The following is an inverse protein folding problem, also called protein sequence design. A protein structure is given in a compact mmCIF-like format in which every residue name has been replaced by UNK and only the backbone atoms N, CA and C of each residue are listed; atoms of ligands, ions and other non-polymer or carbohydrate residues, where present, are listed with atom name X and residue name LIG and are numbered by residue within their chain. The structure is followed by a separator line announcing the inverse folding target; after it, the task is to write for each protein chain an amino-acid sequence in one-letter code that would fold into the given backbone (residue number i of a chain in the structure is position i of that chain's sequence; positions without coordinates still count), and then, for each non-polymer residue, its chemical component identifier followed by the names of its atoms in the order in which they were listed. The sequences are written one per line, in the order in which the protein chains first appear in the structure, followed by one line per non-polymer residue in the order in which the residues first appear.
data_IF_309015364935
#
_entry.id   IF_309015364935
#
_cell.length_a   1.000
_cell.length_b   1.000
_cell.length_c   1.000
_cell.angle_alpha   90.00
_cell.angle_beta   90.00
_cell.angle_gamma   90.00
#
_symmetry.space_group_name_H-M   'P 1'
#
loop_
_entity.id
_entity.type
_entity.pdbx_description
1 polymer ?
#
# COMPACT_ATOMS: atom_id res chain seq x y z
N UNK A 1 -3.39 -20.50 -6.36
CA UNK A 1 -3.80 -19.64 -5.37
C UNK A 1 -3.77 -18.65 -6.05
N UNK A 2 -4.46 -17.96 -7.18
CA UNK A 2 -4.14 -16.65 -7.56
C UNK A 2 -5.33 -15.71 -7.09
N UNK A 3 -6.72 -16.05 -7.13
CA UNK A 3 -7.19 -15.17 -6.26
C UNK A 3 -6.65 -14.57 -5.16
N UNK A 4 -6.26 -14.72 -4.25
CA UNK A 4 -5.49 -14.36 -3.30
C UNK A 4 -4.95 -13.12 -3.73
N UNK A 5 -3.95 -13.56 -4.58
CA UNK A 5 -2.73 -12.38 -5.35
C UNK A 5 -3.60 -11.59 -6.06
N UNK A 6 -4.61 -11.97 -6.69
CA UNK A 6 -5.36 -10.88 -7.76
C UNK A 6 -6.16 -10.23 -7.06
N UNK A 7 -7.06 -10.64 -6.23
CA UNK A 7 -7.57 -9.79 -4.93
C UNK A 7 -7.38 -8.45 -4.52
N UNK A 8 -5.85 -9.26 -3.44
CA UNK A 8 -5.11 -8.03 -3.07
C UNK A 8 -4.05 -6.93 -4.42
N UNK A 9 -4.01 -7.56 -5.02
CA UNK A 9 -3.60 -6.39 -5.82
C UNK A 9 -4.56 -5.46 -6.58
N UNK A 10 -5.97 -5.73 -6.18
CA UNK A 10 -7.05 -5.15 -7.19
C UNK A 10 -7.62 -4.35 -6.24
N UNK A 11 -7.23 -4.40 -4.81
CA UNK A 11 -7.47 -3.77 -3.47
C UNK A 11 -6.27 -2.94 -3.00
N UNK A 12 -5.24 -3.15 -3.30
CA UNK A 12 -4.16 -2.21 -3.32
C UNK A 12 -3.88 -1.36 -4.47
N UNK A 13 -4.65 -1.58 -6.01
CA UNK A 13 -4.72 -0.60 -6.51
C UNK A 13 -5.96 0.23 -6.40
N UNK A 14 -6.94 0.07 -5.91
CA UNK A 14 -8.06 0.95 -6.09
C UNK A 14 -7.88 1.80 -4.58
N UNK A 15 -6.60 1.23 -3.44
CA UNK A 15 -6.18 1.59 -2.22
C UNK A 15 -5.07 2.94 -2.97
N UNK A 16 -4.20 2.72 -3.60
CA UNK A 16 -3.64 3.49 -4.14
C UNK A 16 -4.27 4.76 -5.08
N UNK A 17 -5.20 4.73 -5.31
CA UNK A 17 -6.25 5.96 -6.80
C UNK A 17 -6.51 6.85 -5.34
N UNK A 18 -7.00 6.15 -4.39
CA UNK A 18 -8.04 6.74 -3.29
C UNK A 18 -6.53 7.78 -2.23
N UNK A 19 -5.57 7.00 -2.01
CA UNK A 19 -4.36 8.12 -1.75
C UNK A 19 -3.95 8.83 -2.57
N UNK A 20 -3.80 8.74 -3.81
CA UNK A 20 -3.05 9.44 -4.68
C UNK A 20 -4.66 10.90 -4.96
N UNK A 21 -5.77 10.72 -4.89
CA UNK A 21 -6.52 11.55 -4.48
C UNK A 21 -6.51 12.51 -3.43
N UNK A 22 -6.31 11.47 -2.37
CA UNK A 22 -6.09 12.26 -0.81
C UNK A 22 -5.11 12.94 -0.91
N UNK A 23 -3.54 12.54 -1.52
CA UNK A 23 -2.25 13.42 -1.82
C UNK A 23 -2.80 14.63 -2.64
N UNK A 24 -3.47 14.32 -3.29
CA UNK A 24 -3.87 15.52 -4.38
C UNK A 24 -4.52 16.54 -3.58
N UNK A 25 -5.99 16.42 -3.12
CA UNK A 25 -6.62 16.97 -2.13
C UNK A 25 -5.56 18.25 -0.87
N UNK A 26 -4.61 17.22 -0.13
CA UNK A 26 -3.60 17.51 0.79
C UNK A 26 -2.80 18.78 0.09
N UNK A 27 -2.40 18.37 -0.78
CA UNK A 27 -1.45 19.00 -1.62
C UNK A 27 -1.15 20.27 -2.06
N UNK A 28 -2.76 20.48 -2.93
CA UNK A 28 -3.35 21.53 -3.22
C UNK A 28 -4.09 22.18 -2.42
N UNK A 29 -4.51 21.49 -0.55
CA UNK A 29 -4.83 22.69 0.30
C UNK A 29 -3.64 23.32 0.80
N UNK A 30 -2.27 22.77 1.16
CA UNK A 30 -1.32 23.04 1.37
C UNK A 30 -0.40 24.40 0.57
N UNK A 31 -0.47 24.00 -0.68
CA UNK A 31 0.06 24.72 -1.97
C UNK A 31 -0.76 26.39 -1.83
N UNK A 32 -2.29 26.00 -2.02
CA UNK A 32 -2.87 27.52 -1.72
C UNK A 32 -3.42 27.83 -0.54
N UNK A 33 -2.56 27.20 0.42
CA UNK A 33 -2.46 27.73 1.71
C UNK A 33 -1.70 29.25 1.97
N UNK A 34 -1.18 30.38 1.00
CA UNK A 34 -0.72 31.24 0.80
C UNK A 34 -0.03 32.08 2.06
N UNK A 35 0.10 30.48 2.84
CA UNK A 35 0.64 31.78 4.13
C UNK A 35 -0.27 31.42 5.50
N UNK A 36 -1.26 31.01 5.37
CA UNK A 36 -2.33 30.54 6.46
C UNK A 36 -1.69 29.37 6.95
N UNK A 37 -1.02 29.01 8.39
CA UNK A 37 -0.56 28.01 9.29
C UNK A 37 -1.79 27.25 9.44
N UNK A 38 -3.33 27.42 9.74
CA UNK A 38 -4.33 26.50 9.42
C UNK A 38 -4.57 26.14 8.46
N UNK A 39 -4.87 26.37 7.05
CA UNK A 39 -5.06 25.54 5.85
C UNK A 39 -3.34 24.40 5.61
N UNK A 40 -2.16 24.96 6.17
CA UNK A 40 -1.08 24.43 5.96
C UNK A 40 -0.87 23.22 6.96
N UNK A 41 -1.51 23.34 8.29
CA UNK A 41 -1.58 22.17 9.18
C UNK A 41 -3.01 20.93 8.91
N UNK A 42 -4.01 21.92 8.03
CA UNK A 42 -5.08 21.14 7.93
C UNK A 42 -4.54 19.83 6.44
N UNK A 43 -3.92 20.40 5.53
CA UNK A 43 -3.49 19.52 4.35
C UNK A 43 -1.72 18.36 5.06
N UNK A 44 -1.05 19.07 5.84
CA UNK A 44 -0.35 18.03 6.51
C UNK A 44 -1.13 16.77 7.35
N UNK A 45 -2.12 17.13 7.89
CA UNK A 45 -2.31 16.59 8.74
C UNK A 45 -3.63 15.42 7.81
N UNK A 46 -4.01 15.38 6.57
CA UNK A 46 -4.51 14.39 5.32
C UNK A 46 -3.32 14.02 4.73
N UNK A 47 -2.06 14.88 4.36
CA UNK A 47 -0.78 14.45 4.02
C UNK A 47 -0.11 12.96 4.99
N UNK A 48 0.00 13.02 6.33
CA UNK A 48 0.31 12.17 7.13
C UNK A 48 -0.74 10.95 7.27
N UNK A 49 -1.81 11.69 6.90
CA UNK A 49 -2.98 10.33 6.80
C UNK A 49 -2.66 9.00 5.55
N UNK A 50 -2.57 9.77 4.57
CA UNK A 50 -2.88 9.64 3.36
C UNK A 50 -0.82 8.75 2.91
N UNK A 51 0.00 9.09 3.79
CA UNK A 51 1.59 8.81 3.81
C UNK A 51 0.89 7.09 4.68
N UNK A 52 0.47 6.79 5.74
CA UNK A 52 0.37 5.66 6.66
C UNK A 52 -0.77 5.01 5.31
N UNK A 53 -1.59 5.52 4.81
CA UNK A 53 -2.16 4.35 3.96
C UNK A 53 -1.35 4.28 2.98
N UNK A 54 -0.20 4.63 2.23
CA UNK A 54 0.55 4.26 1.10
C UNK A 54 1.36 2.83 2.23
N UNK A 55 2.49 3.31 3.41
CA UNK A 55 2.71 2.60 3.90
C UNK A 55 2.10 1.20 4.50
N UNK A 56 0.54 1.57 4.85
CA UNK A 56 0.13 -0.10 4.69
C UNK A 56 0.19 -0.77 3.13
N UNK A 57 -0.49 -0.65 2.75
CA UNK A 57 -0.67 -0.80 1.20
C UNK A 57 0.71 -1.33 0.99
N UNK A 58 2.36 -0.74 0.52
CA UNK A 58 3.02 -1.45 0.68
C UNK A 58 3.72 -2.92 1.74
N UNK A 59 3.35 -2.19 3.09
CA UNK A 59 3.52 -3.69 3.82
C UNK A 59 2.76 -4.71 3.32
N UNK A 60 1.03 -4.66 3.12
CA UNK A 60 0.57 -5.57 2.40
C UNK A 60 1.15 -6.46 1.50
N UNK A 61 1.98 -6.02 0.46
CA UNK A 61 2.53 -6.77 -0.87
C UNK A 61 3.71 -7.46 -0.15
N UNK A 62 4.29 -6.59 0.37
CA UNK A 62 5.16 -7.86 1.63
C UNK A 62 5.41 -8.76 2.44
N UNK A 63 3.87 -8.39 3.29
CA UNK A 63 3.56 -9.71 3.59
C UNK A 63 2.61 -10.99 2.90
N UNK A 64 2.34 -10.60 1.88
CA UNK A 64 1.53 -11.29 1.16
C UNK A 64 2.70 -12.38 0.10
N UNK A 65 3.92 -11.45 -0.30
CA UNK A 65 5.09 -12.00 -1.01
C UNK A 65 5.97 -13.01 0.54
N UNK A 66 6.15 -12.48 1.55
CA UNK A 66 6.79 -13.45 2.39
C UNK A 66 5.81 -14.65 2.62
N UNK A 67 4.71 -14.73 3.02
CA UNK A 67 4.01 -15.83 3.19
C UNK A 67 3.83 -16.73 1.55
N UNK A 68 3.87 -16.13 0.51
CA UNK A 68 4.13 -16.90 -0.45
C UNK A 68 5.46 -17.63 -0.63
N UNK A 69 6.67 -16.89 -0.05
CA UNK A 69 7.94 -17.71 -0.14
C UNK A 69 8.08 -18.44 1.13
N UNK A 70 7.27 -18.74 2.13
CA UNK A 70 7.46 -19.15 3.69
C UNK A 70 6.16 -20.86 3.03
N UNK A 71 5.36 -20.53 2.80
CA UNK A 71 4.47 -21.61 1.95
C UNK A 71 5.29 -22.42 1.13
N UNK A 72 5.72 -21.85 0.19
CA UNK A 72 6.28 -22.11 -1.32
C UNK A 72 7.76 -23.08 -1.25
N UNK A 73 7.96 -22.36 -0.02
CA UNK A 73 9.68 -22.99 0.55
C UNK A 73 9.26 -24.41 1.39
N UNK A 74 7.76 -24.17 2.19
CA UNK A 74 7.88 -25.10 2.71
C UNK A 74 7.11 -26.40 1.87
N UNK A 75 5.99 -26.06 0.83
CA UNK A 75 6.01 -26.91 -0.61
C UNK A 75 7.07 -27.34 -1.21
N UNK A 76 8.27 -26.86 -1.27
CA UNK A 76 9.13 -27.02 -2.14
C UNK A 76 10.34 -28.25 -1.47
N UNK A 77 9.75 -29.31 -0.06
CA UNK A 77 10.52 -29.81 0.61
C UNK A 77 9.81 -31.84 -0.07
N UNK A 78 9.20 -31.72 -1.15
CA UNK A 78 8.27 -33.14 -2.09
C UNK A 78 9.12 -33.19 -3.29
N UNK A 79 10.52 -34.07 -3.03
CA UNK A 79 10.61 -35.43 -3.95
C UNK A 79 11.19 -35.26 -5.10
N UNK A 80 12.25 -35.22 -5.58
CA UNK A 80 13.09 -35.01 -7.05
C UNK A 80 14.86 -36.50 -6.58
N UNK A 81 14.71 -36.92 -5.67
CA UNK A 81 15.46 -38.17 -6.54
C UNK A 81 14.67 -39.35 -5.78
N UNK A 82 14.90 -40.58 -6.36
CA UNK A 82 15.49 -41.39 -7.50
C UNK A 82 14.71 -41.71 -8.72
N UNK A 83 15.33 -41.85 -9.83
CA UNK A 83 15.90 -43.09 -10.74
C UNK A 83 16.72 -42.47 -11.69
#
# INVERSE_FOLDING_TARGET
MDIVKSFINWVLGLLSLIALGMALWGGFQMVTAAGDDGKYKGGFKILKQAAIGLIVVGFSWIIVSSIFWIIGGFSGGEGSMPQ
#
